data_IF_778327535727
#
_entry.id   IF_778327535727
#
_cell.length_a   1.000
_cell.length_b   1.000
_cell.length_c   1.000
_cell.angle_alpha   90.00
_cell.angle_beta   90.00
_cell.angle_gamma   90.00
#
_symmetry.space_group_name_H-M   'P 1'
#
loop_
_entity.id
_entity.type
_entity.pdbx_description
1 polymer ?
#
# COMPACT_ATOMS: atom_id res chain seq x y z
N UNK A 1 7.98 19.42 56.59
CA UNK A 1 6.82 18.39 55.95
C UNK A 1 8.22 17.66 55.15
N UNK A 2 8.72 15.67 55.24
CA UNK A 2 8.93 15.47 53.38
C UNK A 2 7.85 15.73 52.53
N UNK A 3 8.87 16.15 51.59
CA UNK A 3 8.42 15.87 50.14
C UNK A 3 7.94 14.14 49.79
N UNK A 4 6.91 14.03 49.67
CA UNK A 4 6.76 12.38 49.11
C UNK A 4 7.31 12.87 47.87
N UNK A 5 8.67 11.70 47.31
CA UNK A 5 9.10 11.44 46.22
C UNK A 5 8.31 10.76 45.65
N UNK A 6 8.20 11.32 44.38
CA UNK A 6 7.28 10.61 43.52
C UNK A 6 8.25 9.63 42.08
N UNK A 7 8.74 8.01 42.37
CA UNK A 7 9.14 7.98 41.08
C UNK A 7 8.62 7.13 40.09
N UNK A 8 9.07 7.67 38.60
CA UNK A 8 8.41 6.66 37.70
C UNK A 8 9.34 5.99 37.17
N UNK A 9 9.30 4.68 35.90
CA UNK A 9 10.28 4.57 35.18
C UNK A 9 9.56 4.46 34.17
N UNK A 10 11.06 4.85 33.22
CA UNK A 10 10.79 4.92 31.65
C UNK A 10 12.04 4.37 31.05
N UNK A 11 12.16 4.39 29.79
CA UNK A 11 13.25 4.28 28.99
C UNK A 11 13.61 5.22 28.19
N UNK A 12 14.95 5.84 28.19
CA UNK A 12 15.40 6.14 26.92
C UNK A 12 15.60 5.93 25.55
N UNK A 13 15.93 6.62 24.50
CA UNK A 13 15.70 6.40 22.75
C UNK A 13 16.80 5.18 23.21
N UNK A 14 17.75 4.82 24.05
CA UNK A 14 18.83 3.67 23.70
C UNK A 14 17.95 2.46 24.37
N UNK A 15 16.63 2.96 25.20
CA UNK A 15 16.60 1.31 25.68
C UNK A 15 16.93 1.59 27.26
N UNK A 16 17.78 2.21 27.50
CA UNK A 16 18.35 1.98 29.33
C UNK A 16 17.43 2.36 29.76
N UNK A 17 17.40 2.32 30.66
CA UNK A 17 16.78 2.93 32.55
C UNK A 17 16.69 3.83 32.74
N UNK A 18 15.26 5.26 32.88
CA UNK A 18 15.57 6.13 32.92
C UNK A 18 14.50 6.21 34.12
N UNK A 19 14.99 7.07 35.10
CA UNK A 19 14.45 7.72 36.71
C UNK A 19 13.71 8.81 36.36
N UNK A 20 12.54 8.98 36.77
CA UNK A 20 11.62 10.05 36.50
C UNK A 20 11.52 10.46 38.16
N UNK A 21 11.70 11.69 38.40
CA UNK A 21 11.18 12.34 39.65
C UNK A 21 10.11 13.34 39.75
N UNK A 22 9.46 13.42 40.86
CA UNK A 22 8.33 14.43 40.99
C UNK A 22 7.61 15.26 39.61
N UNK A 23 7.83 14.37 38.80
CA UNK A 23 6.90 14.72 37.00
C UNK A 23 7.93 15.36 36.45
N UNK A 24 9.03 15.71 36.94
CA UNK A 24 9.45 17.47 36.56
C UNK A 24 11.07 16.97 36.05
N UNK A 25 11.77 15.99 36.54
CA UNK A 25 13.23 15.77 36.12
C UNK A 25 13.51 14.45 35.49
N UNK A 26 14.42 14.18 34.71
CA UNK A 26 14.79 12.80 34.14
C UNK A 26 16.26 12.53 34.73
N UNK A 27 16.48 11.39 35.34
CA UNK A 27 17.70 10.50 35.34
C UNK A 27 18.08 9.55 34.69
N UNK A 28 18.95 9.57 33.95
CA UNK A 28 19.88 8.42 33.01
C UNK A 28 20.40 7.54 33.91
N UNK A 29 20.55 6.37 33.81
CA UNK A 29 21.87 5.05 34.43
C UNK A 29 23.05 5.91 34.16
N UNK A 30 24.04 5.74 35.13
CA UNK A 30 25.06 6.24 35.26
C UNK A 30 26.17 4.77 35.43
N UNK A 31 26.22 4.37 36.16
CA UNK A 31 27.02 3.31 37.27
C UNK A 31 26.77 2.68 38.35
N UNK A 32 26.93 1.18 38.11
CA UNK A 32 26.37 0.25 39.49
C UNK A 32 27.69 0.68 40.74
N UNK A 33 27.02 0.36 41.82
CA UNK A 33 27.90 0.47 43.12
C UNK A 33 28.84 -0.78 43.67
N UNK A 34 29.51 -0.71 44.46
CA UNK A 34 30.49 -2.10 44.61
C UNK A 34 28.58 -3.11 46.12
N UNK A 35 27.97 -2.17 46.01
CA UNK A 35 26.94 -2.41 47.04
C UNK A 35 25.90 -2.99 45.77
N UNK A 36 25.85 -2.79 44.82
CA UNK A 36 24.68 -3.25 43.91
C UNK A 36 24.16 -1.86 43.27
N UNK A 37 23.82 -1.10 44.40
CA UNK A 37 22.86 0.39 44.38
C UNK A 37 23.28 0.80 43.09
N UNK A 38 22.13 1.58 42.52
CA UNK A 38 22.47 1.71 40.80
C UNK A 38 22.56 3.32 40.96
N UNK A 39 23.36 3.97 40.85
CA UNK A 39 23.71 5.77 40.50
C UNK A 39 22.94 6.58 39.02
N UNK A 40 21.79 7.23 38.90
CA UNK A 40 21.30 7.96 38.17
C UNK A 40 21.60 9.56 38.54
N UNK A 41 21.97 9.83 36.90
CA UNK A 41 22.42 11.53 36.88
C UNK A 41 21.36 12.28 36.16
N UNK A 42 21.03 13.26 36.67
CA UNK A 42 20.11 14.52 35.93
C UNK A 42 20.54 14.54 34.69
N UNK A 43 19.50 13.91 33.64
CA UNK A 43 19.71 14.34 32.15
C UNK A 43 20.59 15.20 31.24
N UNK A 44 20.54 16.61 32.12
CA UNK A 44 20.73 17.75 31.65
C UNK A 44 22.87 17.99 32.46
N UNK A 45 23.14 16.94 32.57
CA UNK A 45 24.14 16.79 33.77
C UNK A 45 25.44 17.06 32.63
N UNK A 46 25.10 16.52 31.16
CA UNK A 46 26.15 16.44 30.31
C UNK A 46 25.50 17.42 29.12
N UNK A 47 24.64 18.68 29.36
CA UNK A 47 24.33 19.74 28.38
C UNK A 47 25.10 20.69 29.12
N UNK A 48 24.48 21.93 28.67
CA UNK A 48 25.00 23.33 28.73
C UNK A 48 24.58 23.58 30.37
N UNK A 49 23.21 22.55 30.78
CA UNK A 49 23.14 23.22 32.10
C UNK A 49 24.06 22.70 33.00
N UNK A 50 24.94 21.35 32.68
CA UNK A 50 25.91 21.08 33.60
C UNK A 50 25.10 20.59 34.92
N UNK A 51 23.78 19.95 35.37
CA UNK A 51 23.45 19.74 36.04
C UNK A 51 24.12 18.67 37.14
N UNK A 52 24.31 18.90 38.81
CA UNK A 52 25.02 17.61 38.86
C UNK A 52 23.50 17.06 40.20
N UNK A 53 22.51 17.15 39.97
CA UNK A 53 21.51 16.37 40.51
C UNK A 53 21.86 14.57 40.00
N UNK A 54 21.76 13.94 41.46
CA UNK A 54 21.73 12.70 40.92
C UNK A 54 21.04 11.64 41.91
N UNK A 55 20.13 10.74 41.83
CA UNK A 55 19.20 9.96 42.59
C UNK A 55 20.50 8.30 42.57
N UNK A 56 20.32 7.85 43.87
CA UNK A 56 20.74 6.50 44.03
C UNK A 56 20.27 5.41 44.62
N UNK A 57 19.64 4.57 43.90
CA UNK A 57 18.01 4.01 43.86
C UNK A 57 19.13 1.95 44.53
N UNK A 58 18.36 1.42 44.97
CA UNK A 58 18.76 0.25 45.48
C UNK A 58 17.94 -1.13 44.73
N UNK A 59 18.19 -2.36 44.74
CA UNK A 59 17.65 -2.94 43.51
C UNK A 59 16.37 -3.30 43.57
N UNK A 60 15.84 -3.10 44.72
CA UNK A 60 14.31 -2.81 44.84
C UNK A 60 13.19 -1.26 44.53
N UNK A 61 14.59 -0.65 44.01
CA UNK A 61 14.22 0.65 43.70
C UNK A 61 13.87 1.83 44.58
N UNK A 62 13.84 1.46 45.65
CA UNK A 62 14.14 2.15 46.96
C UNK A 62 14.96 3.77 46.80
N UNK A 63 14.98 4.63 47.62
CA UNK A 63 15.79 6.09 47.84
C UNK A 63 16.49 5.75 48.93
N UNK A 64 18.00 5.21 48.27
CA UNK A 64 18.89 5.22 49.69
C UNK A 64 20.00 6.74 49.46
N UNK A 65 19.68 7.48 48.21
CA UNK A 65 20.30 9.00 48.56
C UNK A 65 19.43 9.78 47.53
N UNK A 66 18.99 10.71 47.48
CA UNK A 66 18.70 11.95 46.51
C UNK A 66 19.34 13.23 46.86
N UNK A 67 20.13 13.85 45.98
CA UNK A 67 20.60 15.03 45.78
C UNK A 67 20.40 16.17 44.87
N UNK A 68 19.19 16.56 45.18
CA UNK A 68 18.54 17.54 44.23
C UNK A 68 19.13 18.62 43.88
N UNK A 69 20.43 18.96 43.24
CA UNK A 69 21.03 20.22 42.98
C UNK A 69 20.75 20.57 41.32
N UNK A 70 19.66 20.84 41.42
CA UNK A 70 18.90 21.04 39.73
C UNK A 70 19.33 23.02 39.40
N UNK A 71 20.06 22.75 38.51
CA UNK A 71 20.17 24.43 38.27
C UNK A 71 19.46 24.99 37.09
N UNK A 72 18.45 23.95 36.76
CA UNK A 72 17.67 24.36 35.53
C UNK A 72 15.76 23.91 35.92
N UNK A 73 14.93 24.60 34.82
CA UNK A 73 13.54 24.02 35.70
C UNK A 73 12.88 22.50 35.20
N UNK A 74 12.20 22.34 35.56
CA UNK A 74 11.92 20.87 35.83
C UNK A 74 10.73 21.42 34.37
N UNK A 75 10.47 20.01 33.56
CA UNK A 75 10.09 20.12 32.27
C UNK A 75 8.97 18.66 31.79
N UNK A 76 7.70 19.39 32.47
CA UNK A 76 6.90 17.84 32.34
C UNK A 76 6.22 17.36 31.41
N UNK A 77 6.47 18.32 30.34
CA UNK A 77 5.59 17.85 29.12
C UNK A 77 6.74 16.76 28.24
N UNK A 78 8.62 17.14 28.80
CA UNK A 78 9.22 16.49 28.15
C UNK A 78 9.20 15.06 28.85
N UNK A 79 8.85 15.10 29.85
CA UNK A 79 8.85 13.68 30.85
C UNK A 79 7.59 13.07 30.57
N UNK A 80 6.22 13.62 30.47
CA UNK A 80 5.16 12.39 29.92
C UNK A 80 5.31 11.83 28.88
N UNK A 81 5.87 12.81 27.85
CA UNK A 81 6.16 12.50 26.49
C UNK A 81 7.16 11.41 26.52
N UNK A 82 8.50 11.01 27.54
CA UNK A 82 8.89 9.55 27.64
C UNK A 82 8.27 8.55 28.95
N UNK A 83 7.50 9.14 29.11
CA UNK A 83 6.39 7.90 30.09
C UNK A 83 5.90 7.26 29.01
N UNK A 84 4.77 8.23 28.73
CA UNK A 84 4.27 8.07 27.01
C UNK A 84 5.24 6.86 26.42
N UNK A 85 5.82 7.32 26.12
CA UNK A 85 6.67 6.31 24.72
C UNK A 85 6.51 4.90 25.83
N UNK A 86 7.26 5.28 26.58
CA UNK A 86 7.53 4.07 27.23
C UNK A 86 6.05 3.10 27.66
N UNK A 87 5.22 3.32 28.15
CA UNK A 87 4.12 2.96 28.24
C UNK A 87 3.43 2.06 26.61
N UNK A 88 3.65 2.86 25.53
CA UNK A 88 3.42 2.44 24.50
C UNK A 88 4.16 1.33 24.05
N UNK A 89 5.68 1.00 24.04
CA UNK A 89 6.32 0.21 23.66
C UNK A 89 6.14 -0.91 24.19
N UNK A 90 5.41 -0.53 25.75
CA UNK A 90 5.38 -2.12 26.38
C UNK A 90 4.11 -2.68 25.92
N UNK A 91 2.83 -1.88 25.98
CA UNK A 91 1.63 -2.68 25.45
C UNK A 91 2.13 -2.96 24.01
N UNK A 92 2.98 -2.72 23.16
CA UNK A 92 3.20 -3.17 22.10
C UNK A 92 4.21 -4.45 22.10
N UNK A 93 4.86 -4.37 23.19
CA UNK A 93 5.73 -5.43 23.15
C UNK A 93 4.98 -7.09 23.66
N UNK A 94 3.42 -6.70 24.72
CA UNK A 94 2.29 -7.60 25.14
C UNK A 94 1.29 -8.16 23.76
N UNK A 95 1.19 -7.10 22.63
CA UNK A 95 0.62 -8.22 21.47
C UNK A 95 1.34 -9.08 20.50
N UNK A 96 1.09 -10.37 20.95
CA UNK A 96 1.56 -11.36 19.92
C UNK A 96 1.69 -11.15 18.00
N UNK A 97 0.21 -10.62 17.59
CA UNK A 97 0.36 -10.12 16.33
C UNK A 97 0.42 -8.67 15.97
N UNK A 98 1.37 -8.16 15.68
CA UNK A 98 1.38 -6.59 15.53
C UNK A 98 0.85 -5.81 14.72
N UNK A 99 -0.42 -6.69 13.74
CA UNK A 99 -1.41 -6.10 12.60
C UNK A 99 -2.68 -6.08 14.02
N UNK A 100 -2.92 -6.47 14.58
CA UNK A 100 -4.25 -6.18 15.27
C UNK A 100 -4.37 -4.99 16.38
N UNK A 101 -3.13 -3.86 16.41
CA UNK A 101 -2.46 -3.16 17.21
C UNK A 101 -3.44 -1.51 16.12
N UNK A 102 -4.48 -1.41 16.62
CA UNK A 102 -4.96 -0.16 16.26
C UNK A 102 -3.83 1.18 17.09
N UNK A 103 -3.29 1.52 16.31
CA UNK A 103 -2.05 2.50 16.68
C UNK A 103 -3.20 3.83 17.10
N UNK A 104 -4.05 4.13 16.88
CA UNK A 104 -5.11 5.35 17.25
C UNK A 104 -5.71 5.00 18.57
N UNK A 105 -6.50 4.11 18.80
CA UNK A 105 -7.02 2.94 19.35
C UNK A 105 -6.02 3.04 20.84
N UNK A 106 -4.78 2.23 20.74
CA UNK A 106 -3.67 2.11 21.47
C UNK A 106 -3.01 3.66 22.36
N UNK A 107 -2.78 4.53 21.42
CA UNK A 107 -2.46 5.91 21.78
C UNK A 107 -3.60 6.43 22.60
N UNK A 108 -5.20 6.39 22.81
CA UNK A 108 -6.21 6.70 23.22
C UNK A 108 -6.42 6.30 24.63
N UNK A 109 -6.50 5.24 24.42
CA UNK A 109 -6.09 4.13 25.55
C UNK A 109 -4.72 4.42 27.00
N UNK A 110 -3.89 4.64 26.12
CA UNK A 110 -3.10 5.11 27.57
C UNK A 110 -2.93 6.15 27.48
N UNK A 111 -3.43 7.64 26.34
CA UNK A 111 -3.70 9.32 27.33
C UNK A 111 -4.77 8.90 27.77
N UNK A 112 -5.75 8.32 27.87
CA UNK A 112 -6.67 8.22 29.04
C UNK A 112 -6.01 8.08 30.32
N UNK A 113 -5.35 6.25 30.25
CA UNK A 113 -4.43 6.21 31.66
C UNK A 113 -3.77 7.19 32.36
N UNK A 114 -2.87 7.97 31.29
CA UNK A 114 -1.88 9.23 31.88
C UNK A 114 -2.78 10.63 32.32
N UNK A 115 -3.81 10.71 31.48
CA UNK A 115 -4.65 12.25 31.21
C UNK A 115 -5.04 12.80 32.96
N UNK A 116 -4.79 11.88 33.43
CA UNK A 116 -5.20 12.18 35.02
C UNK A 116 -3.77 12.73 35.88
N UNK A 117 -2.71 12.39 35.76
CA UNK A 117 -1.16 12.40 35.96
C UNK A 117 -0.37 13.20 35.66
N UNK A 118 -0.25 13.66 34.24
CA UNK A 118 0.53 14.14 32.97
C UNK A 118 -0.09 14.98 32.08
N UNK A 119 0.62 16.20 31.83
CA UNK A 119 0.33 16.75 30.34
C UNK A 119 0.28 15.95 29.14
N UNK A 120 -0.75 15.49 28.29
CA UNK A 120 -0.83 14.33 27.16
C UNK A 120 0.24 14.90 26.51
N UNK A 121 0.80 14.28 25.70
CA UNK A 121 1.61 14.67 24.17
C UNK A 121 0.34 14.20 23.34
N UNK A 122 0.38 15.44 22.32
CA UNK A 122 -0.29 14.71 20.84
C UNK A 122 0.06 13.45 20.53
N UNK A 123 -0.72 12.73 19.89
CA UNK A 123 -0.60 11.54 19.10
C UNK A 123 0.41 12.15 17.66
N UNK A 124 0.74 12.71 16.79
CA UNK A 124 1.47 13.28 16.11
C UNK A 124 3.37 12.75 16.79
N UNK A 125 3.30 13.55 18.22
CA UNK A 125 4.27 13.46 18.72
C UNK A 125 4.82 11.72 19.30
N UNK A 126 4.13 10.95 19.10
CA UNK A 126 4.31 8.90 19.48
C UNK A 126 4.13 8.73 17.90
N UNK A 127 3.11 9.11 17.11
CA UNK A 127 3.05 8.30 15.83
C UNK A 127 4.12 7.84 15.16
N UNK A 128 5.33 8.46 15.19
CA UNK A 128 6.22 7.71 14.10
C UNK A 128 7.03 7.02 15.32
N UNK A 129 6.97 6.61 16.48
CA UNK A 129 7.51 5.72 17.80
C UNK A 129 6.84 4.68 17.49
N UNK A 130 5.32 4.76 17.23
CA UNK A 130 4.26 3.54 17.58
C UNK A 130 4.88 2.91 16.10
N UNK A 131 4.49 3.20 15.09
CA UNK A 131 5.40 2.34 13.50
C UNK A 131 6.13 1.85 13.64
N UNK A 132 7.26 2.57 14.09
CA UNK A 132 9.17 1.89 14.07
C UNK A 132 8.71 0.91 15.32
N UNK A 133 8.04 0.52 16.13
CA UNK A 133 7.84 -0.36 17.35
C UNK A 133 7.20 -1.42 16.78
N UNK A 134 5.88 -1.02 16.10
CA UNK A 134 5.15 -2.20 15.39
C UNK A 134 6.01 -2.69 14.15
N UNK A 135 6.82 -1.92 13.49
CA UNK A 135 7.62 -2.52 12.57
C UNK A 135 9.10 -3.38 13.02
N UNK A 136 9.52 -3.28 14.35
CA UNK A 136 10.18 -4.17 14.55
C UNK A 136 9.90 -5.33 14.94
N UNK A 137 8.78 -6.12 15.24
CA UNK A 137 8.21 -7.04 15.59
C UNK A 137 7.95 -7.83 14.28
N UNK A 138 7.72 -7.08 12.39
CA UNK A 138 7.98 -7.74 11.51
C UNK A 138 9.08 -8.48 11.30
N UNK A 139 9.54 -9.12 10.57
CA UNK A 139 9.95 -9.98 9.70
C UNK A 139 10.77 -8.73 9.19
N UNK A 140 12.10 -9.30 8.36
CA UNK A 140 12.68 -8.40 7.55
C UNK A 140 11.87 -8.23 6.23
N UNK A 141 11.84 -7.17 5.28
CA UNK A 141 11.41 -7.39 4.34
C UNK A 141 12.69 -7.92 3.09
N UNK A 142 11.42 -9.13 2.34
CA UNK A 142 12.27 -9.75 1.20
C UNK A 142 12.94 -9.00 0.73
N UNK A 143 13.79 -9.48 0.39
CA UNK A 143 15.03 -8.71 -0.87
C UNK A 143 14.82 -9.26 -2.00
N UNK A 144 14.64 -10.17 -2.96
CA UNK A 144 14.72 -10.78 -3.94
C UNK A 144 13.36 -12.04 -4.29
N UNK A 145 13.27 -12.27 -5.37
CA UNK A 145 11.71 -12.67 -5.64
C UNK A 145 11.76 -14.32 -4.71
N UNK A 146 13.07 -14.89 -4.40
CA UNK A 146 13.12 -16.33 -4.95
C UNK A 146 13.44 -16.31 -3.07
N UNK A 147 13.62 -15.45 -2.25
CA UNK A 147 13.64 -14.89 -0.92
C UNK A 147 12.48 -15.44 -0.15
N UNK A 148 11.23 -15.33 -1.17
CA UNK A 148 9.96 -15.03 -0.73
C UNK A 148 9.50 -16.93 -0.27
N UNK A 149 9.38 -17.13 0.97
CA UNK A 149 8.81 -18.24 1.43
C UNK A 149 8.02 -18.85 0.92
N UNK A 150 8.32 -20.60 1.14
CA UNK A 150 7.13 -21.52 0.61
C UNK A 150 5.63 -21.13 1.77
N UNK A 151 5.92 -21.16 2.85
CA UNK A 151 5.31 -21.37 3.87
C UNK A 151 5.12 -20.30 4.93
N UNK A 152 4.34 -19.97 5.17
CA UNK A 152 3.74 -18.54 6.26
C UNK A 152 3.14 -18.56 6.86
N UNK A 153 3.69 -18.06 8.49
CA UNK A 153 1.84 -17.74 9.31
C UNK A 153 1.12 -16.64 8.46
N UNK A 154 1.51 -15.80 7.69
CA UNK A 154 0.84 -14.76 6.72
C UNK A 154 -0.09 -15.32 5.80
N UNK A 155 0.51 -16.52 5.34
CA UNK A 155 -0.53 -17.35 3.68
C UNK A 155 -1.17 -18.04 4.88
N UNK A 156 -1.82 -17.69 5.73
CA UNK A 156 -3.24 -18.35 6.52
C UNK A 156 -3.85 -17.35 6.55
N UNK A 157 -5.24 -17.31 6.38
CA UNK A 157 -6.06 -16.62 7.29
C UNK A 157 -6.73 -16.87 8.51
N UNK A 158 -7.46 -15.69 9.11
CA UNK A 158 -7.67 -15.47 9.94
C UNK A 158 -8.77 -17.11 10.78
N UNK A 159 -9.08 -17.37 10.29
CA UNK A 159 -9.84 -19.30 9.64
C UNK A 159 -9.15 -20.25 9.38
N UNK A 160 -7.55 -20.17 9.50
CA UNK A 160 -6.64 -21.04 9.00
C UNK A 160 -6.54 -21.19 8.02
N UNK A 161 -7.70 -20.78 7.09
CA UNK A 161 -7.64 -21.20 5.52
C UNK A 161 -6.42 -21.00 4.68
N UNK A 162 -5.36 -21.51 3.51
CA UNK A 162 -4.68 -21.40 3.06
C UNK A 162 -5.03 -20.29 2.37
N UNK A 163 -4.23 -18.84 2.20
CA UNK A 163 -4.44 -17.97 1.27
C UNK A 163 -3.41 -17.74 0.33
N UNK A 164 -1.86 -18.42 0.09
CA UNK A 164 -0.92 -18.66 -0.85
C UNK A 164 -1.24 -20.04 -1.65
N UNK A 165 -2.08 -19.78 -3.12
CA UNK A 165 -2.49 -21.05 -3.71
C UNK A 165 -0.97 -21.10 -4.61
N UNK A 166 -0.35 -20.54 -5.06
CA UNK A 166 0.13 -21.11 -5.66
C UNK A 166 2.01 -19.69 -6.33
N UNK A 167 3.33 -20.27 -6.32
CA UNK A 167 4.36 -19.98 -6.45
C UNK A 167 5.36 -20.89 -7.33
N UNK A 168 6.05 -19.90 -7.86
CA UNK A 168 7.28 -20.64 -8.87
C UNK A 168 8.66 -19.44 -8.96
N UNK A 169 8.94 -19.07 -10.10
CA UNK A 169 9.80 -18.28 -10.22
C UNK A 169 10.10 -17.15 -10.85
N UNK A 170 8.51 -17.00 -11.13
CA UNK A 170 8.30 -15.65 -12.02
C UNK A 170 6.65 -14.99 -11.37
N UNK A 171 5.70 -15.90 -10.29
CA UNK A 171 4.30 -15.99 -9.99
C UNK A 171 4.27 -16.42 -8.80
N UNK A 172 3.77 -15.41 -8.15
CA UNK A 172 2.99 -15.75 -6.47
C UNK A 172 1.70 -15.88 -6.51
N UNK A 173 1.06 -16.11 -6.08
CA UNK A 173 -0.91 -15.88 -6.02
C UNK A 173 -1.27 -16.07 -4.95
N UNK A 174 -2.35 -15.33 -4.34
CA UNK A 174 -2.57 -15.50 -2.87
C UNK A 174 -4.26 -15.54 -3.64
N UNK A 175 -5.13 -16.30 -3.06
CA UNK A 175 -6.26 -16.08 -3.14
C UNK A 175 -6.95 -17.17 -1.87
N UNK A 176 -7.94 -16.63 -1.02
CA UNK A 176 -8.53 -17.69 -0.02
C UNK A 176 -9.41 -18.18 -0.52
N UNK A 177 -10.37 -19.54 -0.18
CA UNK A 177 -11.40 -20.05 -0.23
C UNK A 177 -12.70 -19.01 -0.78
N UNK A 178 -12.59 -18.00 0.47
CA UNK A 178 -13.63 -17.10 0.27
C UNK A 178 -13.77 -15.92 -1.29
N UNK A 179 -12.29 -15.73 -1.48
CA UNK A 179 -12.08 -15.01 -2.86
C UNK A 179 -12.37 -15.87 -4.03
N UNK A 180 -12.17 -16.95 -3.65
CA UNK A 180 -12.36 -18.01 -5.34
C UNK A 180 -13.43 -17.87 -5.42
N UNK A 181 -14.10 -18.29 -4.26
CA UNK A 181 -15.93 -18.16 -4.01
C UNK A 181 -16.67 -17.12 -4.71
N UNK A 182 -16.03 -15.95 -4.43
CA UNK A 182 -16.75 -14.69 -4.75
C UNK A 182 -16.11 -14.58 -6.60
N UNK A 183 -15.12 -14.98 -6.94
CA UNK A 183 -14.45 -15.31 -8.29
C UNK A 183 -15.41 -16.06 -9.13
N UNK A 184 -15.87 -17.49 -8.75
CA UNK A 184 -16.79 -18.09 -9.59
C UNK A 184 -18.23 -17.53 -9.39
N UNK A 185 -18.58 -17.10 -8.25
CA UNK A 185 -19.90 -16.85 -7.92
C UNK A 185 -20.28 -15.32 -8.87
N UNK A 186 -19.27 -14.54 -9.20
CA UNK A 186 -19.52 -13.33 -9.75
C UNK A 186 -19.12 -13.20 -10.91
N UNK A 187 -18.87 -14.05 -11.91
CA UNK A 187 -17.69 -14.46 -13.31
C UNK A 187 -18.49 -13.91 -14.35
N UNK A 188 -19.91 -13.11 -14.08
CA UNK A 188 -20.04 -12.06 -15.40
C UNK A 188 -18.83 -10.99 -15.86
N UNK A 189 -18.81 -10.63 -14.96
CA UNK A 189 -17.69 -9.83 -15.18
C UNK A 189 -16.67 -9.47 -14.25
N UNK A 190 -15.22 -9.46 -14.67
CA UNK A 190 -14.07 -9.94 -13.86
C UNK A 190 -13.25 -8.69 -14.16
N UNK A 191 -12.65 -7.94 -13.51
CA UNK A 191 -11.98 -6.89 -13.55
C UNK A 191 -10.32 -7.06 -13.14
N UNK A 192 -9.00 -6.94 -14.31
CA UNK A 192 -8.41 -7.18 -13.80
C UNK A 192 -7.08 -5.79 -13.94
N UNK A 193 -6.13 -5.43 -13.07
CA UNK A 193 -5.21 -4.22 -13.49
C UNK A 193 -4.15 -4.56 -12.51
N UNK A 194 -2.54 -4.19 -13.06
CA UNK A 194 -2.23 -4.06 -12.44
C UNK A 194 -1.33 -2.64 -12.08
N UNK A 195 -0.99 -3.02 -10.50
CA UNK A 195 -0.54 -1.93 -9.61
C UNK A 195 1.26 -1.84 -9.69
N UNK A 196 1.87 -0.93 -9.48
CA UNK A 196 3.01 -0.80 -9.46
C UNK A 196 3.34 -0.06 -8.00
N UNK A 197 2.56 0.79 -7.39
CA UNK A 197 2.38 0.97 -6.32
C UNK A 197 2.67 0.07 -4.98
N UNK A 198 2.17 -0.65 -5.19
CA UNK A 198 2.22 -1.92 -3.90
C UNK A 198 3.58 -2.78 -4.18
N UNK A 199 4.39 -2.96 -5.65
CA UNK A 199 5.10 -3.85 -5.85
C UNK A 199 6.20 -3.97 -5.17
N UNK A 200 6.49 -4.91 -4.42
CA UNK A 200 7.86 -5.38 -4.22
C UNK A 200 9.28 -4.91 -5.31
N UNK A 201 10.48 -4.38 -4.64
CA UNK A 201 11.25 -3.88 -5.66
C UNK A 201 11.95 -4.83 -6.95
N UNK A 202 12.03 -6.10 -6.16
CA UNK A 202 12.29 -6.80 -7.01
C UNK A 202 10.74 -7.73 -7.88
N UNK A 203 9.76 -7.35 -8.08
CA UNK A 203 8.62 -7.52 -8.72
C UNK A 203 8.05 -6.19 -9.67
N UNK A 204 7.69 -6.87 -10.77
CA UNK A 204 7.36 -6.24 -11.97
C UNK A 204 6.16 -4.92 -11.53
N UNK A 205 5.02 -5.97 -11.28
CA UNK A 205 3.88 -5.34 -10.45
C UNK A 205 3.23 -6.37 -9.72
N UNK A 206 2.12 -5.66 -9.10
CA UNK A 206 0.87 -6.61 -8.25
C UNK A 206 -0.18 -7.01 -9.05
N UNK A 207 -0.57 -7.57 -9.82
CA UNK A 207 -2.04 -7.83 -10.48
C UNK A 207 -3.07 -8.41 -9.61
N UNK A 208 -4.12 -7.22 -9.76
CA UNK A 208 -4.99 -7.76 -8.44
C UNK A 208 -6.49 -8.45 -9.60
N UNK A 209 -7.06 -9.23 -9.33
CA UNK A 209 -8.59 -9.59 -9.70
C UNK A 209 -9.27 -9.27 -8.94
N UNK A 210 -10.39 -9.11 -9.41
CA UNK A 210 -11.98 -7.95 -8.69
C UNK A 210 -13.02 -8.40 -9.41
N UNK A 211 -14.19 -8.82 -9.07
CA UNK A 211 -15.45 -8.50 -9.45
C UNK A 211 -16.33 -7.45 -8.43
N UNK A 212 -17.26 -7.15 -9.03
CA UNK A 212 -18.67 -6.86 -8.80
C UNK A 212 -19.37 -7.55 -8.07
N UNK A 213 -19.86 -7.50 -6.80
CA UNK A 213 -20.56 -8.17 -5.97
C UNK A 213 -21.98 -6.99 -5.98
N UNK A 214 -23.05 -7.38 -6.73
CA UNK A 214 -23.93 -7.06 -7.15
C UNK A 214 -25.10 -6.50 -5.78
N UNK A 215 -25.35 -7.97 -5.09
CA UNK A 215 -25.82 -7.90 -3.57
C UNK A 215 -25.48 -6.40 -2.30
N UNK A 216 -24.03 -6.72 -2.57
CA UNK A 216 -23.51 -5.46 -1.87
C UNK A 216 -22.69 -4.08 -2.45
N UNK A 217 -23.44 -4.14 -3.84
CA UNK A 217 -22.88 -2.52 -4.58
C UNK A 217 -21.71 -2.50 -4.83
N UNK A 218 -20.75 -3.14 -4.69
CA UNK A 218 -19.31 -3.13 -3.84
C UNK A 218 -18.24 -4.45 -5.14
N UNK A 219 -17.18 -3.36 -5.22
CA UNK A 219 -15.75 -4.13 -5.82
C UNK A 219 -15.21 -5.37 -4.82
N UNK A 220 -15.17 -6.27 -4.91
CA UNK A 220 -14.32 -7.24 -4.27
C UNK A 220 -13.14 -7.70 -4.74
N UNK A 221 -12.12 -8.00 -4.36
CA UNK A 221 -10.64 -8.65 -4.44
C UNK A 221 -10.68 -10.09 -4.62
N UNK A 222 -10.72 -10.44 -5.39
CA UNK A 222 -10.82 -12.27 -5.57
C UNK A 222 -9.06 -12.99 -5.63
N UNK A 223 -8.38 -11.87 -5.87
CA UNK A 223 -6.93 -12.59 -5.73
C UNK A 223 -5.76 -11.29 -5.88
N UNK A 224 -4.68 -11.71 -5.26
CA UNK A 224 -3.42 -11.13 -5.28
C UNK A 224 -2.34 -11.32 -6.09
N UNK A 225 -1.23 -11.12 -7.16
CA UNK A 225 -0.64 -12.05 -7.48
C UNK A 225 0.52 -11.17 -7.54
N UNK A 226 1.78 -11.80 -7.19
CA UNK A 226 2.97 -10.76 -7.62
C UNK A 226 3.94 -11.33 -8.76
N UNK A 227 3.89 -10.41 -9.65
CA UNK A 227 4.51 -11.07 -10.89
C UNK A 227 5.82 -10.10 -11.36
N UNK A 228 6.92 -11.14 -11.58
CA UNK A 228 8.16 -10.52 -12.16
C UNK A 228 8.13 -10.22 -13.34
N UNK A 229 7.52 -10.54 -14.13
CA UNK A 229 7.39 -9.96 -15.93
C UNK A 229 5.75 -9.57 -16.23
N UNK A 230 5.77 -9.25 -17.20
CA UNK A 230 4.18 -8.85 -17.97
C UNK A 230 4.66 -9.69 -19.23
N UNK A 231 4.77 -11.00 -19.03
CA UNK A 231 4.20 -11.99 -20.28
C UNK A 231 3.11 -12.57 -20.29
N UNK A 232 2.70 -12.81 -21.52
CA UNK A 232 2.22 -13.84 -21.46
C UNK A 232 1.75 -14.89 -21.02
N UNK A 233 2.84 -15.62 -21.17
CA UNK A 233 3.03 -17.15 -20.32
C UNK A 233 3.03 -17.05 -19.28
N UNK A 234 2.82 -15.82 -17.80
CA UNK A 234 2.84 -15.39 -17.11
C UNK A 234 1.00 -15.53 -16.82
N UNK A 235 0.55 -14.26 -17.08
CA UNK A 235 -0.84 -14.05 -16.93
C UNK A 235 -1.49 -15.54 -17.52
N UNK A 236 -1.29 -16.21 -18.80
CA UNK A 236 -1.87 -17.52 -18.96
C UNK A 236 -1.84 -18.36 -17.97
N UNK A 237 -0.63 -19.12 -16.90
CA UNK A 237 -0.33 -19.35 -15.91
C UNK A 237 -1.47 -18.84 -14.59
N UNK A 238 -1.16 -17.68 -14.64
CA UNK A 238 -2.28 -17.11 -13.52
C UNK A 238 -3.75 -17.34 -13.52
N UNK A 239 -4.11 -17.00 -14.71
CA UNK A 239 -5.60 -17.56 -15.36
C UNK A 239 -5.88 -18.69 -14.55
N UNK A 240 -4.91 -19.63 -15.68
CA UNK A 240 -5.47 -21.39 -15.19
C UNK A 240 -5.12 -21.92 -13.95
N UNK A 241 -4.25 -21.27 -13.25
CA UNK A 241 -4.79 -21.53 -11.57
C UNK A 241 -5.53 -20.73 -11.19
N UNK A 242 -5.98 -19.61 -11.21
CA UNK A 242 -7.68 -19.11 -10.83
C UNK A 242 -8.65 -19.72 -10.94
N UNK A 243 -8.75 -20.49 -12.22
CA UNK A 243 -9.28 -21.37 -12.83
C UNK A 243 -9.29 -22.77 -12.05
N UNK A 244 -8.24 -23.56 -11.89
CA UNK A 244 -8.32 -24.43 -11.33
C UNK A 244 -8.43 -24.51 -9.80
N UNK A 245 -8.36 -23.35 -9.08
CA UNK A 245 -8.34 -23.23 -7.98
C UNK A 245 -10.63 -23.04 -7.82
N UNK A 246 -10.81 -23.26 -8.41
CA UNK A 246 -12.55 -23.24 -8.35
C UNK A 246 -12.57 -24.32 -8.09
N UNK A 247 -12.62 -25.69 -7.59
CA UNK A 247 -12.44 -27.21 -7.68
C UNK A 247 -14.52 -27.71 -7.71
N UNK A 248 -15.58 -26.98 -8.00
CA UNK A 248 -16.82 -27.59 -7.95
C UNK A 248 -17.57 -27.63 -9.60
N UNK A 249 -17.96 -28.80 -9.82
CA UNK A 249 -18.59 -29.42 -11.24
C UNK A 249 -19.13 -28.38 -12.20
N UNK A 250 -19.48 -27.34 -11.45
CA UNK A 250 -20.56 -25.84 -12.40
C UNK A 250 -19.68 -25.22 -12.30
N UNK A 251 -18.56 -24.79 -13.87
CA UNK A 251 -17.71 -23.44 -14.19
C UNK A 251 -18.85 -23.32 -15.61
N UNK A 252 -19.26 -21.81 -14.26
CA UNK A 252 -19.81 -20.90 -15.67
C UNK A 252 -18.22 -20.37 -16.24
N UNK A 253 -17.90 -19.75 -17.24
CA UNK A 253 -16.92 -19.01 -17.61
C UNK A 253 -16.93 -17.99 -17.87
N UNK A 254 -16.43 -16.61 -17.47
CA UNK A 254 -16.56 -15.20 -16.96
C UNK A 254 -16.67 -14.84 -18.59
N UNK A 255 -18.27 -14.46 -18.95
CA UNK A 255 -18.72 -13.16 -19.88
C UNK A 255 -17.73 -12.07 -20.65
N UNK A 256 -17.08 -11.44 -19.61
CA UNK A 256 -16.64 -10.45 -19.83
C UNK A 256 -15.12 -10.14 -19.28
N UNK A 257 -14.13 -9.90 -19.54
CA UNK A 257 -12.65 -9.45 -18.96
C UNK A 257 -12.55 -7.79 -19.07
N UNK A 258 -12.58 -7.15 -17.55
CA UNK A 258 -12.23 -6.07 -17.63
C UNK A 258 -11.03 -6.08 -17.88
N UNK A 259 -9.67 -5.08 -18.67
CA UNK A 259 -8.08 -4.70 -18.67
C UNK A 259 -7.95 -3.74 -18.95
N UNK A 260 -6.76 -3.46 -19.26
CA UNK A 260 -5.77 -2.14 -19.47
C UNK A 260 -5.96 -2.87 -21.53
N UNK A 261 -4.88 -1.81 -21.93
CA UNK A 261 -4.14 -1.65 -22.99
C UNK A 261 -2.75 -2.43 -23.16
N UNK A 262 -2.81 -4.12 -22.65
CA UNK A 262 -2.20 -4.53 -22.25
C UNK A 262 -2.00 -5.95 -23.51
N UNK A 263 -1.77 -6.38 -24.35
CA UNK A 263 -1.48 -7.33 -25.19
C UNK A 263 -1.71 -8.69 -24.56
N UNK A 264 -0.51 -8.80 -23.42
CA UNK A 264 -0.12 -9.96 -22.80
C UNK A 264 -1.25 -10.51 -22.14
N UNK A 265 -2.38 -10.08 -21.44
CA UNK A 265 -3.14 -10.16 -20.68
C UNK A 265 -4.09 -10.56 -21.70
N UNK A 266 -4.65 -9.66 -22.53
CA UNK A 266 -5.91 -9.95 -23.24
C UNK A 266 -5.60 -11.52 -24.45
N UNK A 267 -4.77 -12.04 -24.87
CA UNK A 267 -3.63 -13.14 -25.19
C UNK A 267 -4.32 -14.24 -24.69
N UNK A 268 -4.05 -13.82 -23.45
CA UNK A 268 -3.54 -14.74 -22.08
C UNK A 268 -5.21 -15.39 -21.76
N UNK A 269 -6.01 -14.01 -21.46
CA UNK A 269 -7.41 -14.31 -20.92
C UNK A 269 -8.06 -14.93 -21.98
N UNK A 270 -7.91 -14.59 -23.36
CA UNK A 270 -8.39 -15.69 -24.57
C UNK A 270 -8.16 -16.88 -25.05
N UNK A 271 -7.04 -17.09 -24.42
CA UNK A 271 -6.39 -18.54 -24.68
C UNK A 271 -7.11 -19.63 -23.01
N UNK A 272 -7.13 -19.05 -22.52
CA UNK A 272 -7.89 -19.29 -20.83
C UNK A 272 -9.17 -19.48 -20.79
N UNK A 273 -10.11 -18.41 -21.56
CA UNK A 273 -11.65 -18.47 -21.35
C UNK A 273 -11.85 -17.81 -23.53
N UNK A 274 -11.91 -19.20 -24.16
CA UNK A 274 -12.04 -18.69 -25.51
C UNK A 274 -13.46 -17.97 -25.88
N UNK A 275 -14.44 -18.30 -25.15
CA UNK A 275 -15.69 -17.19 -25.37
C UNK A 275 -15.95 -16.08 -24.70
N UNK A 276 -14.75 -15.68 -23.96
CA UNK A 276 -14.86 -14.15 -23.33
C UNK A 276 -14.67 -12.79 -24.15
N UNK A 277 -15.59 -12.29 -24.15
CA UNK A 277 -15.56 -10.76 -24.39
C UNK A 277 -14.43 -10.05 -23.45
N UNK A 278 -13.49 -9.29 -24.68
CA UNK A 278 -12.31 -8.33 -23.78
C UNK A 278 -13.35 -6.94 -23.80
N UNK A 279 -13.04 -6.33 -22.73
CA UNK A 279 -13.17 -4.86 -22.58
C UNK A 279 -12.32 -3.88 -22.37
N UNK A 280 -11.52 -2.86 -22.33
CA UNK A 280 -10.61 -2.25 -22.10
C UNK A 280 -11.21 -1.05 -21.53
N UNK A 281 -9.92 -0.49 -20.43
CA UNK A 281 -9.73 0.97 -20.01
C UNK A 281 -10.11 1.91 -20.86
N UNK A 282 -11.51 2.39 -20.62
CA UNK A 282 -11.68 3.99 -21.31
C UNK A 282 -10.43 4.74 -20.76
N UNK A 283 -10.75 5.29 -19.92
CA UNK A 283 -9.33 6.04 -18.90
C UNK A 283 -7.87 5.72 -19.54
N UNK A 284 -7.75 4.39 -19.42
CA UNK A 284 -6.19 3.98 -19.98
C UNK A 284 -6.31 4.33 -21.46
N UNK A 285 -7.19 4.10 -22.40
CA UNK A 285 -7.08 4.48 -23.83
C UNK A 285 -7.06 5.73 -24.23
N UNK A 286 -7.52 6.76 -23.08
CA UNK A 286 -7.85 8.16 -23.62
C UNK A 286 -6.32 9.29 -23.00
N UNK A 287 -6.31 8.39 -21.80
CA UNK A 287 -4.64 8.77 -21.37
C UNK A 287 -2.88 8.23 -22.49
N UNK A 288 -3.35 7.12 -22.87
CA UNK A 288 -2.38 6.75 -24.15
C UNK A 288 -2.77 7.50 -25.39
N UNK A 289 -3.95 8.30 -25.52
CA UNK A 289 -4.08 9.08 -26.91
C UNK A 289 -3.64 10.53 -26.78
N UNK A 290 -3.52 11.00 -25.68
CA UNK A 290 -2.99 11.81 -24.99
C UNK A 290 -1.61 12.18 -25.19
N UNK A 291 -1.10 10.74 -24.47
CA UNK A 291 0.49 11.15 -24.52
C UNK A 291 0.98 10.98 -25.58
N UNK A 292 0.38 10.18 -26.74
CA UNK A 292 0.45 10.05 -28.16
C UNK A 292 0.96 10.98 -29.14
N UNK A 293 -0.53 11.98 -28.69
CA UNK A 293 -0.90 13.16 -29.41
C UNK A 293 0.41 14.54 -28.86
N UNK A 294 0.44 14.52 -27.72
CA UNK A 294 1.47 15.37 -27.14
C UNK A 294 3.32 14.87 -27.82
N UNK A 295 3.69 13.82 -27.83
CA UNK A 295 4.43 13.37 -28.30
C UNK A 295 4.58 13.77 -29.86
N UNK A 296 3.14 13.21 -30.82
CA UNK A 296 3.47 13.52 -32.31
C UNK A 296 2.80 14.48 -32.50
N UNK A 297 2.00 15.46 -32.85
CA UNK A 297 1.18 16.21 -33.09
C UNK A 297 0.72 17.25 -31.96
N UNK A 298 0.92 17.74 -30.72
CA UNK A 298 0.56 18.76 -30.19
C UNK A 298 0.65 20.09 -30.59
N UNK A 299 1.20 20.25 -31.66
CA UNK A 299 1.08 21.77 -31.96
C UNK A 299 -0.21 22.04 -32.86
N UNK A 300 -0.04 20.65 -34.14
CA UNK A 300 -0.79 20.74 -34.85
C UNK A 300 -2.58 21.10 -34.40
N UNK A 301 -2.62 19.83 -33.27
CA UNK A 301 -3.63 19.65 -32.07
C UNK A 301 -4.12 21.02 -31.90
N UNK A 302 -3.24 22.11 -30.97
CA UNK A 302 -3.64 22.95 -30.41
C UNK A 302 -4.12 24.22 -30.85
N UNK A 303 -3.33 24.33 -32.02
CA UNK A 303 -3.33 25.29 -32.96
C UNK A 303 -4.58 25.85 -33.86
N UNK A 304 -5.09 24.43 -34.29
CA UNK A 304 -6.18 24.21 -35.53
C UNK A 304 -7.07 23.42 -34.57
N UNK A 305 -8.32 24.45 -34.78
CA UNK A 305 -9.83 24.15 -34.35
C UNK A 305 -10.19 22.74 -34.71
N UNK A 306 -10.43 22.42 -36.47
CA UNK A 306 -10.41 21.17 -37.16
C UNK A 306 -9.59 20.45 -36.46
N UNK A 307 -8.02 20.28 -36.21
CA UNK A 307 -7.46 18.89 -35.78
C UNK A 307 -8.01 18.85 -34.75
N UNK A 308 -8.06 19.57 -33.99
CA UNK A 308 -8.97 19.24 -32.26
C UNK A 308 -9.79 18.77 -32.28
N UNK A 309 -10.73 18.82 -33.12
CA UNK A 309 -12.13 18.20 -32.99
C UNK A 309 -11.91 17.17 -33.85
N UNK A 310 -10.91 16.50 -34.76
CA UNK A 310 -10.41 15.36 -35.84
C UNK A 310 -10.01 14.27 -34.25
N UNK A 311 -9.00 15.26 -33.98
CA UNK A 311 -8.39 14.49 -32.60
C UNK A 311 -9.86 14.10 -31.24
N UNK A 312 -10.60 14.75 -31.22
CA UNK A 312 -11.42 14.57 -30.28
C UNK A 312 -12.76 13.05 -30.90
N UNK A 313 -13.19 13.19 -32.00
CA UNK A 313 -13.20 12.57 -32.92
C UNK A 313 -12.91 11.07 -32.83
N UNK A 314 -11.38 11.17 -32.80
CA UNK A 314 -11.02 9.66 -32.63
C UNK A 314 -10.66 9.31 -31.37
N UNK A 315 -10.52 9.99 -30.42
CA UNK A 315 -10.83 9.61 -28.82
C UNK A 315 -11.69 9.47 -28.29
N UNK A 316 -13.56 9.47 -29.18
CA UNK A 316 -14.57 9.07 -28.42
C UNK A 316 -15.16 8.27 -30.06
N UNK A 317 -14.30 7.44 -30.35
CA UNK A 317 -14.69 6.38 -31.18
C UNK A 317 -14.97 4.99 -30.65
N UNK A 318 -14.50 4.52 -29.19
CA UNK A 318 -15.35 3.91 -28.49
C UNK A 318 -16.80 3.91 -28.40
N UNK A 319 -17.53 4.84 -28.31
CA UNK A 319 -19.04 5.28 -27.86
C UNK A 319 -19.48 5.22 -29.23
N UNK A 320 -19.15 5.25 -30.32
CA UNK A 320 -19.89 5.19 -31.66
C UNK A 320 -20.38 3.35 -32.34
N UNK A 321 -21.18 3.26 -33.13
CA UNK A 321 -21.51 2.23 -33.66
C UNK A 321 -20.25 1.54 -34.26
N UNK A 322 -19.60 0.77 -33.23
CA UNK A 322 -18.83 0.00 -34.40
C UNK A 322 -18.26 -0.17 -35.80
N UNK A 323 -19.47 -0.23 -36.50
CA UNK A 323 -19.96 -0.35 -38.36
C UNK A 323 -19.24 0.78 -38.48
N UNK A 324 -19.83 2.03 -38.37
CA UNK A 324 -18.88 3.51 -38.25
C UNK A 324 -17.71 3.23 -38.09
N UNK A 325 -16.98 3.02 -37.52
CA UNK A 325 -15.53 3.31 -36.88
C UNK A 325 -14.53 3.34 -37.97
N UNK A 326 -14.92 2.52 -39.01
CA UNK A 326 -13.34 2.72 -40.10
C UNK A 326 -13.78 4.02 -41.17
N UNK A 327 -15.22 4.27 -41.52
CA UNK A 327 -15.59 5.13 -41.78
C UNK A 327 -15.26 6.54 -41.78
N UNK A 328 -16.09 6.87 -40.35
CA UNK A 328 -14.93 7.97 -39.55
C UNK A 328 -13.83 7.90 -39.74
N UNK A 329 -12.96 7.20 -39.11
CA UNK A 329 -11.87 7.28 -39.32
C UNK A 329 -10.93 7.23 -40.82
N UNK A 330 -11.65 7.29 -41.98
CA UNK A 330 -11.41 7.26 -43.06
C UNK A 330 -11.74 8.46 -43.20
N UNK A 331 -12.83 9.58 -43.33
CA UNK A 331 -13.03 10.81 -43.49
C UNK A 331 -12.17 11.38 -42.81
N UNK A 332 -11.91 11.35 -41.48
CA UNK A 332 -10.60 12.52 -40.56
C UNK A 332 -9.15 11.69 -41.53
N UNK A 333 -8.94 11.20 -42.21
CA UNK A 333 -7.86 10.94 -42.16
C UNK A 333 -7.50 11.49 -43.88
N UNK A 334 -8.70 11.20 -44.73
CA UNK A 334 -8.97 12.28 -46.01
C UNK A 334 -8.53 13.72 -45.69
N UNK A 335 -9.49 14.21 -45.09
CA UNK A 335 -9.70 16.00 -44.32
C UNK A 335 -8.21 16.48 -43.61
N UNK A 336 -7.64 15.36 -42.95
CA UNK A 336 -6.18 15.55 -42.70
C UNK A 336 -5.12 15.44 -43.88
N UNK A 337 -5.80 14.90 -44.46
CA UNK A 337 -4.63 15.09 -45.74
C UNK A 337 -4.63 16.10 -46.82
N UNK A 338 -6.02 16.72 -47.09
CA UNK A 338 -6.16 18.05 -47.67
C UNK A 338 -5.61 19.34 -47.26
N UNK A 339 -5.57 19.13 -45.69
CA UNK A 339 -5.66 20.07 -45.10
C UNK A 339 -3.55 20.07 -44.49
N UNK A 340 -3.12 19.02 -45.02
CA UNK A 340 -1.47 19.15 -44.87
C UNK A 340 -1.13 18.41 -43.67
N UNK A 341 -1.72 18.58 -42.88
CA UNK A 341 -1.13 17.73 -41.08
C UNK A 341 -0.75 16.84 -41.18
N UNK A 342 0.66 17.17 -41.86
CA UNK A 342 1.43 15.96 -41.64
C UNK A 342 1.81 15.48 -40.41
N UNK A 343 1.68 16.15 -39.24
CA UNK A 343 2.39 15.42 -37.93
C UNK A 343 0.88 14.53 -37.18
N UNK A 344 -0.61 15.06 -37.36
CA UNK A 344 -1.68 14.71 -37.44
C UNK A 344 -1.87 13.19 -37.97
N UNK A 345 -0.97 13.09 -39.46
CA UNK A 345 -1.58 11.96 -40.12
C UNK A 345 -0.91 11.05 -39.51
N UNK A 346 0.64 11.12 -38.90
CA UNK A 346 1.45 10.44 -37.98
C UNK A 346 0.48 9.96 -36.84
N UNK A 347 -0.01 10.48 -36.31
CA UNK A 347 -0.38 10.05 -34.94
C UNK A 347 -2.37 8.90 -35.55
N UNK A 348 -2.95 9.87 -36.60
CA UNK A 348 -3.35 8.18 -37.00
C UNK A 348 -3.21 7.07 -37.98
N UNK A 349 -1.94 7.12 -38.21
CA UNK A 349 -1.04 5.82 -38.48
C UNK A 349 -1.13 4.74 -37.39
N UNK A 350 -0.03 5.34 -36.33
CA UNK A 350 0.16 4.71 -34.92
C UNK A 350 -1.20 4.59 -34.35
N UNK A 351 -2.75 5.56 -34.12
CA UNK A 351 -3.81 4.77 -34.14
C UNK A 351 -4.26 3.43 -34.57
N UNK A 352 -3.97 3.91 -35.92
CA UNK A 352 -4.61 2.77 -36.91
C UNK A 352 -4.21 1.32 -36.70
N UNK A 353 -3.03 1.38 -36.90
CA UNK A 353 -1.87 -0.10 -36.35
C UNK A 353 -1.92 -0.63 -35.04
N UNK A 354 -2.10 0.50 -33.77
CA UNK A 354 -2.18 -0.05 -33.16
C UNK A 354 -3.50 -0.44 -32.51
N UNK A 355 -4.59 0.46 -32.77
CA UNK A 355 -6.00 -0.12 -32.10
C UNK A 355 -6.66 -0.65 -33.15
N UNK A 356 -7.12 0.26 -34.14
CA UNK A 356 -7.88 -0.75 -35.14
C UNK A 356 -7.13 -2.31 -35.99
N UNK A 357 -5.93 -2.04 -36.31
CA UNK A 357 -5.08 -3.55 -36.39
C UNK A 357 -5.02 -4.31 -34.85
N UNK A 358 -4.60 -3.56 -34.33
CA UNK A 358 -3.74 -4.20 -33.24
C UNK A 358 -4.56 -4.62 -32.16
N UNK A 359 -5.65 -4.09 -31.75
CA UNK A 359 -6.36 -4.34 -30.94
C UNK A 359 -7.91 -4.74 -31.49
N UNK A 360 -8.30 -4.93 -32.50
CA UNK A 360 -9.37 -5.12 -33.27
C UNK A 360 -10.78 -4.28 -32.48
N UNK A 361 -10.24 -3.01 -32.48
CA UNK A 361 -11.63 -2.11 -32.23
C UNK A 361 -12.61 -2.29 -32.23
N UNK A 362 -13.33 -3.11 -33.59
CA UNK A 362 -14.60 -3.27 -34.05
C UNK A 362 -15.40 -3.98 -33.46
N UNK A 363 -15.11 -4.24 -32.37
CA UNK A 363 -16.15 -5.02 -30.92
C UNK A 363 -16.33 -3.90 -30.32
N UNK A 364 -17.47 -4.01 -29.14
CA UNK A 364 -17.94 -3.15 -28.25
C UNK A 364 -16.98 -3.19 -26.73
N UNK A 365 -15.93 -2.58 -27.02
CA UNK A 365 -14.91 -2.59 -26.30
C UNK A 365 -14.37 -2.09 -25.11
N UNK A 366 -15.44 -0.78 -24.43
CA UNK A 366 -14.87 0.11 -23.54
C UNK A 366 -15.99 0.27 -22.51
N UNK A 367 -15.09 0.61 -21.29
CA UNK A 367 -16.11 0.51 -19.89
C UNK A 367 -15.71 2.11 -19.50
N UNK A 368 -16.53 2.69 -19.16
CA UNK A 368 -16.45 3.81 -17.96
C UNK A 368 -15.66 3.97 -16.74
N UNK A 369 -14.90 4.13 -16.33
CA UNK A 369 -13.82 4.49 -15.30
C UNK A 369 -13.87 3.30 -14.35
N UNK A 370 -13.01 2.44 -14.19
CA UNK A 370 -12.52 2.61 -12.80
C UNK A 370 -11.16 2.47 -12.22
N UNK A 371 -10.33 3.57 -11.91
CA UNK A 371 -9.33 3.50 -11.25
C UNK A 371 -9.07 2.79 -10.10
N UNK A 372 -8.67 2.00 -10.31
CA UNK A 372 -8.24 0.81 -9.40
C UNK A 372 -7.04 0.89 -8.46
N UNK A 373 -7.48 2.18 -7.93
CA UNK A 373 -6.71 2.81 -6.45
C UNK A 373 -8.02 3.79 -5.40
#
# INVERSE_FOLDING_TARGET
MEENITIYISESNKGEEQIIINKQYKFNFSHSRKDNSKVYKCTEYKKNNKCKSFIILNNEKEILKYESLHNHPGNEYSVSLSVMKHKIKDEIKKHSNPFDIKRKRLYNEISKEMGFIYPCPEYISVKTLILRSINKKLPSNVTTFNEIPNESEYYKTERNEDFMIFKNSDLVIFQSPFQAKLFKKYNNDIFVDGTFYIAPKFSQQVFITRTYVKELNSFYTTSYAILRNKKQKTYKMLFNKLKQNSNNNIITEPKNVHCDFEKGISKAVKKIFPNINIKYCIWHYKNLLEIKKNELCRNEVNDDEKIFNYYKGISNLPFINPEYIMDIFSLIKTKSIEKNSCQFLKFLEYFYETYLIGYDMKIKMFIYLIKFM
#
